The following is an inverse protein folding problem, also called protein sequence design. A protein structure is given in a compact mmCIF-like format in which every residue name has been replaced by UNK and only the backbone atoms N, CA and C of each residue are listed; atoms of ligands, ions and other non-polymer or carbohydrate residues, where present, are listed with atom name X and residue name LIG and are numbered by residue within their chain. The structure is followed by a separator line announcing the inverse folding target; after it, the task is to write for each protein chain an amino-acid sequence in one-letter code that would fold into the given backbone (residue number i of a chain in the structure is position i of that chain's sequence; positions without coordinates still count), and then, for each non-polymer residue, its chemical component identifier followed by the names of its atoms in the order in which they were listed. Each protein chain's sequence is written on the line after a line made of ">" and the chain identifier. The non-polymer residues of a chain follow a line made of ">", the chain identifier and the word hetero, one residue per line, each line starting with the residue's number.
data_IF_298255297806
#
_entry.id   IF_298255297806
#
_cell.length_a   1.000
_cell.length_b   1.000
_cell.length_c   1.000
_cell.angle_alpha   90.00
_cell.angle_beta   90.00
_cell.angle_gamma   90.00
#
_symmetry.space_group_name_H-M   'P 1'
#
loop_
_entity.id
_entity.type
_entity.pdbx_description
1 polymer ?
#
# COMPACT_ATOMS: atom_id res chain seq x y z
N UNK A 1 29.95 16.13 -4.55
CA UNK A 1 28.33 15.34 -4.72
C UNK A 1 27.35 15.97 -5.12
N UNK A 2 26.85 15.95 -6.30
CA UNK A 2 25.51 16.86 -6.15
C UNK A 2 24.57 16.05 -5.19
N UNK A 3 23.57 17.25 -4.35
CA UNK A 3 23.26 17.04 -3.84
C UNK A 3 22.46 15.86 -3.84
N UNK A 4 21.66 15.89 -4.68
CA UNK A 4 20.35 14.85 -5.35
C UNK A 4 21.20 13.07 -5.21
N UNK A 5 22.40 12.95 -5.60
CA UNK A 5 23.11 11.92 -5.89
C UNK A 5 23.27 11.70 -4.12
N UNK A 6 23.53 12.31 -3.02
CA UNK A 6 23.88 12.47 -1.37
C UNK A 6 22.20 11.92 -1.18
N UNK A 7 21.50 12.37 -1.43
CA UNK A 7 20.03 12.00 -0.95
C UNK A 7 19.60 10.31 -1.32
N UNK A 8 19.74 10.34 -2.53
CA UNK A 8 19.64 9.13 -3.52
C UNK A 8 20.35 8.03 -2.70
N UNK A 9 21.45 8.22 -2.38
CA UNK A 9 22.86 7.31 -1.63
C UNK A 9 22.33 6.85 -0.13
N UNK A 10 21.73 8.07 0.34
CA UNK A 10 21.29 7.75 1.98
C UNK A 10 19.74 7.23 1.85
N UNK A 11 18.71 6.85 0.88
CA UNK A 11 17.62 6.36 1.13
C UNK A 11 17.69 5.04 -0.14
N UNK A 12 18.50 4.79 -0.80
CA UNK A 12 19.04 3.39 -1.32
C UNK A 12 19.99 2.26 -0.41
N UNK A 13 20.44 2.53 -0.03
CA UNK A 13 21.70 1.81 1.24
C UNK A 13 20.75 1.42 2.23
N UNK A 14 20.93 0.67 2.46
CA UNK A 14 20.23 -0.15 3.71
C UNK A 14 21.10 -0.19 4.97
N UNK A 15 22.87 -0.10 5.01
CA UNK A 15 23.73 0.82 5.86
C UNK A 15 23.63 1.99 6.51
N UNK A 16 22.27 2.96 5.94
CA UNK A 16 22.44 4.14 5.85
C UNK A 16 20.81 4.63 6.49
N UNK A 17 20.09 3.38 6.83
CA UNK A 17 18.55 3.15 7.23
C UNK A 17 18.52 3.79 8.76
N UNK A 18 19.59 3.87 9.53
CA UNK A 18 19.57 4.28 10.79
C UNK A 18 20.61 5.78 10.73
N UNK A 19 20.77 6.36 9.95
CA UNK A 19 21.86 7.61 10.11
C UNK A 19 20.88 8.30 10.71
N UNK A 20 21.31 9.66 10.99
CA UNK A 20 20.70 10.77 11.75
C UNK A 20 20.50 11.35 10.32
N UNK A 21 20.99 11.10 9.50
CA UNK A 21 20.33 12.50 7.81
C UNK A 21 19.64 11.59 7.29
N UNK A 22 19.03 10.61 7.58
CA UNK A 22 17.92 9.47 6.69
C UNK A 22 16.94 9.65 7.12
N UNK A 23 17.07 9.38 9.08
CA UNK A 23 16.09 9.61 9.82
C UNK A 23 15.17 11.16 9.41
N UNK A 24 15.78 12.09 9.57
CA UNK A 24 15.85 13.62 9.59
C UNK A 24 15.15 13.89 8.04
N UNK A 25 15.58 13.29 6.72
CA UNK A 25 15.31 13.21 5.65
C UNK A 25 13.49 12.60 5.46
N UNK A 26 13.61 11.21 6.34
CA UNK A 26 12.45 10.57 6.27
C UNK A 26 11.12 11.44 7.43
N UNK A 27 11.49 12.63 8.14
CA UNK A 27 10.56 12.99 8.83
C UNK A 27 10.82 14.53 8.20
N UNK A 28 11.28 14.91 7.16
CA UNK A 28 11.35 16.06 6.96
C UNK A 28 10.09 15.70 5.24
N UNK A 29 10.49 14.69 4.80
CA UNK A 29 9.36 13.99 3.36
C UNK A 29 8.17 14.63 3.58
N UNK A 30 7.31 14.90 4.28
CA UNK A 30 6.31 15.49 4.33
C UNK A 30 6.00 16.91 3.62
N UNK A 31 6.48 17.77 4.42
CA UNK A 31 7.11 19.02 4.06
C UNK A 31 7.67 19.35 3.00
N UNK A 32 8.81 18.55 2.61
CA UNK A 32 9.17 18.54 1.17
C UNK A 32 8.44 17.88 0.24
N UNK A 33 7.46 17.21 -0.12
CA UNK A 33 6.51 16.67 -0.68
C UNK A 33 5.62 18.01 -0.99
N UNK A 34 4.83 18.51 0.46
CA UNK A 34 4.38 19.68 0.39
C UNK A 34 4.94 20.71 -0.56
N UNK A 35 6.79 21.18 -0.36
CA UNK A 35 6.96 22.46 -0.94
C UNK A 35 7.43 22.03 -2.82
N UNK A 36 7.08 20.76 -2.83
CA UNK A 36 7.55 20.17 -4.41
C UNK A 36 5.78 20.44 -5.05
N UNK A 37 4.66 20.13 -4.63
CA UNK A 37 3.04 20.36 -4.75
C UNK A 37 2.46 21.47 -4.66
N UNK A 38 3.32 22.64 -4.46
CA UNK A 38 3.12 23.89 -4.46
C UNK A 38 3.87 24.36 -5.78
N UNK A 39 5.37 24.37 -5.84
CA UNK A 39 5.81 24.78 -6.99
C UNK A 39 5.72 24.75 -8.10
N UNK A 40 5.41 25.51 -9.09
CA UNK A 40 4.83 25.63 -10.18
C UNK A 40 5.36 24.74 -11.36
N UNK A 41 6.47 24.46 -11.28
CA UNK A 41 7.20 23.62 -12.00
C UNK A 41 7.54 22.10 -11.84
N UNK A 42 7.22 21.86 -10.78
CA UNK A 42 7.09 20.16 -9.75
C UNK A 42 5.56 19.87 -9.37
N UNK A 43 4.77 20.34 -9.49
CA UNK A 43 3.04 20.45 -8.98
C UNK A 43 2.79 19.44 -9.77
N UNK A 44 2.78 19.68 -10.96
CA UNK A 44 2.18 18.54 -11.83
C UNK A 44 2.60 17.05 -11.80
N UNK A 45 3.98 17.52 -11.81
CA UNK A 45 4.49 15.97 -11.41
C UNK A 45 5.38 15.47 -10.08
N UNK A 46 4.76 16.19 -9.12
CA UNK A 46 4.20 15.56 -7.77
C UNK A 46 2.83 14.96 -7.49
N UNK A 47 2.30 15.45 -8.38
CA UNK A 47 0.76 14.90 -8.51
C UNK A 47 0.97 13.56 -9.04
N UNK A 48 1.09 13.73 -9.72
CA UNK A 48 1.19 12.39 -11.35
C UNK A 48 2.20 11.40 -10.27
N UNK A 49 2.75 11.97 -9.82
CA UNK A 49 4.44 10.43 -8.68
C UNK A 49 3.02 9.81 -7.68
N UNK A 50 2.21 10.74 -6.94
CA UNK A 50 1.29 10.82 -5.73
C UNK A 50 0.08 9.75 -6.35
N UNK A 51 -0.09 9.88 -7.21
CA UNK A 51 -1.30 9.26 -8.04
C UNK A 51 -1.22 7.58 -8.49
N UNK A 52 0.23 7.83 -9.25
CA UNK A 52 0.83 6.01 -9.63
C UNK A 52 1.28 5.56 -8.49
N UNK A 53 1.94 6.15 -7.19
CA UNK A 53 1.97 5.49 -5.89
C UNK A 53 0.83 4.76 -5.33
N UNK A 54 -0.13 5.52 -5.55
CA UNK A 54 -1.24 5.27 -4.70
C UNK A 54 -2.01 3.79 -5.37
N UNK A 55 -1.65 4.47 -6.71
CA UNK A 55 -2.46 3.38 -7.57
C UNK A 55 -1.56 2.22 -7.64
N UNK A 56 -0.35 1.98 -7.50
CA UNK A 56 0.15 0.56 -7.29
C UNK A 56 0.03 -0.01 -5.84
N UNK A 57 0.10 0.97 -4.92
CA UNK A 57 -0.05 0.29 -3.68
C UNK A 57 -1.65 -0.31 -3.64
N UNK A 58 -2.66 0.48 -3.94
CA UNK A 58 -3.73 -0.18 -3.82
C UNK A 58 -3.94 -1.33 -4.89
N UNK A 59 -3.60 -1.66 -5.97
CA UNK A 59 -3.85 -2.49 -6.65
C UNK A 59 -2.83 -3.74 -5.81
N UNK A 60 -1.42 -3.65 -5.73
CA UNK A 60 -0.91 -4.81 -4.93
C UNK A 60 -1.35 -5.48 -3.42
N UNK A 61 -2.64 -4.25 -2.65
CA UNK A 61 -3.45 -4.35 -1.32
C UNK A 61 -4.22 -5.38 -2.40
N UNK A 62 -5.31 -4.84 -3.50
CA UNK A 62 -6.42 -5.71 -3.64
C UNK A 62 -5.54 -7.13 -4.19
N UNK A 63 -4.45 -7.51 -4.85
CA UNK A 63 -4.25 -8.63 -5.03
C UNK A 63 -3.48 -9.34 -3.92
N UNK A 64 -3.16 -8.53 -2.65
CA UNK A 64 -2.89 -10.01 -2.19
C UNK A 64 -4.29 -10.08 -0.70
N UNK A 65 -5.35 -9.35 -1.10
CA UNK A 65 -6.61 -9.50 -0.81
C UNK A 65 -7.11 -10.98 -1.22
N UNK A 66 -7.21 -10.59 -2.89
CA UNK A 66 -7.76 -11.73 -3.31
C UNK A 66 -6.62 -13.23 -3.75
N UNK A 67 -5.45 -12.82 -3.49
CA UNK A 67 -4.41 -14.48 -3.18
C UNK A 67 -4.86 -14.97 -2.16
N UNK A 68 -5.34 -14.03 -0.90
CA UNK A 68 -5.86 -15.38 -0.07
C UNK A 68 -7.14 -15.89 -0.57
N UNK A 69 -7.08 -17.15 -0.99
CA UNK A 69 -8.47 -18.07 -1.54
C UNK A 69 -8.71 -18.23 -0.52
N UNK A 70 -8.34 -18.37 0.95
CA UNK A 70 -8.54 -18.33 2.11
C UNK A 70 -9.96 -18.12 2.85
N UNK A 71 -9.89 -16.98 2.43
CA UNK A 71 -11.67 -16.20 1.92
C UNK A 71 -12.54 -17.19 1.75
N UNK A 72 -13.37 -18.51 2.83
CA UNK A 72 -14.35 -19.21 2.70
C UNK A 72 -15.45 -18.90 1.58
N UNK A 73 -15.28 -17.82 1.08
CA UNK A 73 -16.65 -17.49 0.09
C UNK A 73 -15.95 -18.29 -1.88
N UNK A 74 -14.88 -19.36 -1.94
CA UNK A 74 -15.51 -20.46 -3.04
C UNK A 74 -16.74 -20.70 -3.06
N UNK A 75 -17.73 -20.46 -3.57
CA UNK A 75 -18.96 -20.62 -3.99
C UNK A 75 -19.14 -21.76 -5.16
N UNK A 76 -17.54 -21.98 -5.78
CA UNK A 76 -17.62 -22.54 -6.85
C UNK A 76 -18.24 -24.18 -7.07
N UNK A 77 -18.13 -24.57 -5.81
CA UNK A 77 -18.51 -25.79 -5.91
C UNK A 77 -19.71 -25.92 -5.31
N UNK A 78 -20.41 -25.05 -4.70
CA UNK A 78 -21.93 -24.87 -4.25
C UNK A 78 -22.72 -25.40 -5.27
N UNK A 79 -23.82 -26.10 -5.05
CA UNK A 79 -24.86 -26.50 -5.46
C UNK A 79 -25.94 -25.19 -5.47
N UNK A 80 -26.79 -25.15 -6.20
CA UNK A 80 -27.88 -24.58 -6.20
C UNK A 80 -28.82 -24.34 -4.72
N UNK A 81 -28.79 -25.82 -4.69
CA UNK A 81 -29.56 -25.99 -3.20
C UNK A 81 -28.56 -25.36 -1.90
N UNK A 82 -27.04 -25.62 -1.64
CA UNK A 82 -26.28 -25.43 -0.69
C UNK A 82 -26.21 -23.57 -0.73
N UNK A 83 -26.56 -23.07 -1.97
CA UNK A 83 -26.63 -21.45 -1.85
C UNK A 83 -27.86 -20.72 -1.52
N UNK A 84 -28.88 -21.51 -1.56
CA UNK A 84 -30.40 -21.63 -1.30
C UNK A 84 -30.32 -21.69 0.58
N UNK A 85 -29.55 -22.68 1.00
CA UNK A 85 -29.55 -23.29 2.39
C UNK A 85 -28.42 -22.03 3.01
N UNK A 86 -27.92 -21.60 2.67
CA UNK A 86 -26.77 -20.81 2.72
C UNK A 86 -27.44 -19.48 4.09
N UNK A 87 -26.75 -20.00 5.25
CA UNK A 87 -26.94 -18.59 5.87
C UNK A 87 -25.84 -17.92 6.58
N UNK A 88 -25.53 -16.82 6.10
CA UNK A 88 -24.49 -15.64 6.34
C UNK A 88 -24.37 -15.90 7.81
N UNK A 89 -25.26 -16.09 8.86
CA UNK A 89 -25.01 -15.88 10.27
C UNK A 89 -24.41 -16.88 10.84
N UNK A 90 -24.73 -18.39 10.22
CA UNK A 90 -23.84 -19.50 10.38
C UNK A 90 -22.76 -19.79 10.38
N UNK A 91 -21.55 -18.97 9.54
CA UNK A 91 -20.72 -18.86 8.76
C UNK A 91 -19.93 -18.22 9.60
N UNK A 92 -20.78 -16.95 10.00
CA UNK A 92 -19.97 -15.54 11.16
C UNK A 92 -19.74 -16.19 12.54
N UNK A 93 -20.96 -17.35 12.69
CA UNK A 93 -20.62 -17.97 14.33
C UNK A 93 -19.34 -18.71 14.11
N UNK A 94 -19.08 -19.70 13.03
CA UNK A 94 -18.25 -20.80 13.26
C UNK A 94 -16.76 -19.67 12.71
N UNK A 95 -17.05 -18.83 12.37
CA UNK A 95 -15.58 -17.72 12.44
C UNK A 95 -15.37 -16.82 13.51
N UNK A 96 -15.95 -16.75 14.65
CA UNK A 96 -15.80 -16.39 15.90
C UNK A 96 -15.82 -17.34 16.79
N UNK A 97 -15.71 -18.81 16.30
CA UNK A 97 -15.66 -20.05 17.01
C UNK A 97 -14.02 -20.59 17.35
N UNK A 98 -13.03 -19.96 16.53
CA UNK A 98 -11.51 -20.15 16.17
C UNK A 98 -10.74 -19.10 16.91
#
# INVERSE_FOLDING_TARGET
>A
VPAADFVITLLERNSYRDHPCTKSLVDKAPAIINLFAKHPDSSESTFRWARNTIQKRTADSIKRLTANQDWHFDASHASAKDLEDFQIEEMAREMKGN
#
